data_IF_322988914447
#
_entry.id   IF_322988914447
#
_cell.length_a   1.000
_cell.length_b   1.000
_cell.length_c   1.000
_cell.angle_alpha   90.00
_cell.angle_beta   90.00
_cell.angle_gamma   90.00
#
_symmetry.space_group_name_H-M   'P 1'
#
loop_
_entity.id
_entity.type
_entity.pdbx_description
1 polymer ?
#
# COMPACT_ATOMS: atom_id res chain seq x y z
N UNK A 1 20.22 -5.72 -8.50
CA UNK A 1 20.40 -4.66 -7.77
C UNK A 1 19.68 -4.63 -6.29
N UNK A 2 18.20 -4.81 -5.93
CA UNK A 2 17.51 -5.00 -5.01
C UNK A 2 18.29 -6.13 -4.33
N UNK A 3 18.26 -7.63 -4.79
CA UNK A 3 18.80 -8.76 -4.19
C UNK A 3 20.13 -8.33 -3.67
N UNK A 4 20.89 -7.64 -4.15
CA UNK A 4 22.25 -7.38 -3.57
C UNK A 4 22.03 -6.43 -2.59
N UNK A 5 21.13 -5.96 -2.36
CA UNK A 5 21.01 -4.89 -1.32
C UNK A 5 19.96 -5.81 -0.28
N UNK A 6 19.45 -6.31 -0.20
CA UNK A 6 18.82 -7.00 0.78
C UNK A 6 20.02 -8.34 1.05
N UNK A 7 20.84 -9.10 -0.06
CA UNK A 7 21.74 -9.58 0.81
C UNK A 7 22.72 -8.67 1.45
N UNK A 8 23.24 -7.77 1.02
CA UNK A 8 24.48 -7.22 2.14
C UNK A 8 23.55 -6.90 3.31
N UNK A 9 22.38 -6.71 3.49
CA UNK A 9 22.25 -6.33 5.17
C UNK A 9 21.71 -7.15 5.78
N UNK A 10 21.16 -8.04 4.87
CA UNK A 10 21.69 -9.77 5.69
C UNK A 10 22.64 -10.60 5.94
N UNK A 11 23.84 -10.72 5.26
CA UNK A 11 24.88 -11.51 4.85
C UNK A 11 25.55 -10.48 6.41
N UNK A 12 26.17 -8.65 6.68
CA UNK A 12 26.43 -8.62 8.03
C UNK A 12 25.84 -9.20 9.05
N UNK A 13 24.62 -9.40 9.07
CA UNK A 13 23.65 -10.29 10.02
C UNK A 13 23.25 -11.33 10.46
N UNK A 14 24.52 -12.36 9.72
CA UNK A 14 25.39 -13.53 10.34
C UNK A 14 24.51 -14.88 10.79
N UNK A 15 23.32 -14.45 9.81
CA UNK A 15 21.76 -15.57 9.94
C UNK A 15 21.69 -15.77 7.95
N UNK A 16 21.36 -17.12 8.54
CA UNK A 16 21.31 -18.08 6.54
C UNK A 16 20.15 -17.41 6.67
N UNK A 17 19.29 -16.26 5.78
CA UNK A 17 17.82 -16.28 5.69
C UNK A 17 17.39 -17.04 5.11
N UNK A 18 16.51 -17.46 6.07
CA UNK A 18 16.06 -19.01 5.93
C UNK A 18 14.37 -18.70 4.53
N UNK A 19 14.53 -17.17 4.41
CA UNK A 19 13.36 -16.92 3.83
C UNK A 19 13.81 -16.20 2.15
N UNK A 20 14.73 -16.54 1.61
CA UNK A 20 15.59 -15.90 0.37
C UNK A 20 14.56 -17.15 -0.68
N UNK A 21 14.40 -18.24 -0.59
CA UNK A 21 14.16 -19.93 -1.32
C UNK A 21 13.07 -18.71 -1.75
N UNK A 22 11.53 -18.53 -0.64
CA UNK A 22 10.37 -17.94 -1.14
C UNK A 22 10.67 -16.86 -1.92
N UNK A 23 11.09 -15.43 -1.10
CA UNK A 23 11.59 -14.70 -1.98
C UNK A 23 11.97 -14.90 -3.46
N UNK A 24 12.79 -15.45 -3.85
CA UNK A 24 13.07 -15.95 -5.15
C UNK A 24 11.92 -16.79 -6.32
N UNK A 25 11.28 -17.24 -5.00
CA UNK A 25 9.94 -18.21 -5.76
C UNK A 25 8.72 -16.71 -6.34
N UNK A 26 8.61 -16.02 -5.36
CA UNK A 26 7.79 -15.18 -5.28
C UNK A 26 8.39 -13.77 -6.92
N UNK A 27 9.41 -13.57 -7.09
CA UNK A 27 10.18 -12.59 -8.08
C UNK A 27 9.79 -14.07 -9.43
N UNK A 28 10.06 -15.04 -8.94
CA UNK A 28 9.91 -16.06 -10.57
C UNK A 28 9.06 -16.25 -10.96
N UNK A 29 7.58 -16.36 -10.23
CA UNK A 29 6.66 -16.70 -10.45
C UNK A 29 5.27 -15.53 -10.66
N UNK A 30 5.81 -14.43 -10.81
CA UNK A 30 5.27 -13.47 -10.98
C UNK A 30 5.02 -13.22 -12.97
N UNK A 31 4.18 -13.45 -13.22
CA UNK A 31 3.79 -13.02 -14.65
C UNK A 31 3.22 -11.66 -14.93
N UNK A 32 3.94 -11.22 -16.34
CA UNK A 32 3.30 -10.23 -16.76
C UNK A 32 1.89 -10.12 -16.85
N UNK A 33 0.95 -9.06 -16.79
CA UNK A 33 1.05 -7.42 -16.42
C UNK A 33 1.75 -7.33 -14.78
N UNK A 34 1.36 -8.31 -13.93
CA UNK A 34 2.07 -8.09 -12.75
C UNK A 34 3.35 -7.84 -12.53
N UNK A 35 3.44 -7.38 -11.10
CA UNK A 35 5.17 -7.07 -10.85
C UNK A 35 4.99 -6.89 -9.10
N UNK A 36 6.28 -7.19 -8.88
CA UNK A 36 7.09 -6.67 -7.76
C UNK A 36 6.69 -5.16 -7.71
N UNK A 37 6.03 -4.31 -6.99
CA UNK A 37 6.59 -3.17 -6.55
C UNK A 37 7.28 -2.68 -5.70
N UNK A 38 6.91 -3.24 -4.58
CA UNK A 38 8.06 -2.79 -3.08
C UNK A 38 8.28 -4.48 -2.32
N UNK A 39 9.24 -4.09 -1.82
CA UNK A 39 10.13 -4.97 -0.61
C UNK A 39 10.31 -4.23 0.81
N UNK A 40 9.06 -4.30 1.44
CA UNK A 40 9.69 -3.86 2.75
C UNK A 40 10.18 -4.50 3.60
N UNK A 41 10.63 -4.39 4.67
CA UNK A 41 11.47 -4.39 6.36
C UNK A 41 10.12 -4.02 7.16
N UNK A 42 9.52 -4.74 8.01
CA UNK A 42 8.60 -4.55 9.09
C UNK A 42 9.15 -4.47 10.85
N UNK A 43 10.30 -3.29 10.70
CA UNK A 43 10.88 -3.42 11.87
C UNK A 43 10.11 -3.20 13.01
N UNK A 44 9.20 -3.34 13.21
CA UNK A 44 7.72 -3.10 14.22
C UNK A 44 7.39 -4.01 15.26
N UNK A 45 7.60 -5.46 14.17
CA UNK A 45 6.97 -6.70 14.47
C UNK A 45 7.69 -7.53 15.24
N UNK A 46 7.26 -8.06 15.98
CA UNK A 46 7.57 -9.28 17.06
C UNK A 46 8.19 -10.37 15.88
N UNK A 47 7.64 -10.79 14.49
CA UNK A 47 8.20 -11.76 13.57
C UNK A 47 8.89 -11.01 12.56
N UNK A 48 10.38 -11.63 12.08
CA UNK A 48 10.84 -11.42 11.49
C UNK A 48 10.49 -11.98 9.86
N UNK A 49 9.50 -10.53 9.24
CA UNK A 49 9.29 -11.36 7.87
C UNK A 49 9.81 -9.94 6.64
N UNK A 50 9.60 -10.35 5.36
CA UNK A 50 9.73 -9.25 4.45
C UNK A 50 8.17 -8.83 4.20
N UNK A 51 7.81 -7.66 3.62
CA UNK A 51 6.39 -7.21 3.01
C UNK A 51 6.71 -7.67 1.63
N UNK A 52 6.09 -8.36 0.69
CA UNK A 52 6.16 -8.05 -0.91
C UNK A 52 5.12 -7.60 -1.21
N UNK A 53 4.93 -6.88 -1.89
CA UNK A 53 3.74 -6.03 -2.83
C UNK A 53 3.86 -6.31 -3.83
N UNK A 54 2.98 -7.31 -4.44
CA UNK A 54 2.73 -7.35 -5.97
C UNK A 54 1.05 -6.10 -6.31
N UNK A 55 2.18 -5.71 -7.58
CA UNK A 55 0.94 -4.83 -8.37
C UNK A 55 0.60 -5.47 -9.64
N UNK A 56 -0.54 -5.18 -10.12
CA UNK A 56 -1.10 -5.16 -11.18
C UNK A 56 -1.61 -6.61 -11.67
N UNK A 57 -1.25 -7.60 -10.33
CA UNK A 57 -2.08 -8.88 -10.62
C UNK A 57 -3.62 -9.33 -11.25
N UNK A 58 -3.81 -9.86 -12.09
CA UNK A 58 -5.09 -9.94 -13.08
C UNK A 58 -6.07 -10.74 -11.77
N UNK A 59 -7.39 -10.55 -11.56
CA UNK A 59 -7.90 -11.23 -10.68
C UNK A 59 -7.82 -12.86 -10.86
N UNK A 60 -8.30 -13.48 -12.11
CA UNK A 60 -7.96 -14.37 -12.40
C UNK A 60 -6.30 -15.50 -12.56
N UNK A 61 -5.62 -14.60 -11.90
CA UNK A 61 -4.43 -15.19 -11.94
C UNK A 61 -3.77 -15.25 -10.53
N UNK A 62 -4.55 -14.71 -9.39
CA UNK A 62 -4.51 -14.69 -7.92
C UNK A 62 -4.12 -16.25 -7.70
N UNK A 63 -4.86 -16.88 -7.69
CA UNK A 63 -4.71 -18.17 -6.94
C UNK A 63 -3.72 -19.12 -7.40
N UNK A 64 -3.79 -18.62 -8.75
CA UNK A 64 -2.15 -19.59 -9.22
C UNK A 64 -1.14 -19.11 -8.68
N UNK A 65 -1.28 -17.76 -8.89
CA UNK A 65 0.06 -17.19 -8.08
C UNK A 65 0.65 -17.05 -6.91
N UNK A 66 -0.39 -17.17 -6.13
CA UNK A 66 -0.42 -17.71 -4.55
C UNK A 66 0.06 -19.16 -3.92
N UNK A 67 -0.87 -19.91 -4.88
CA UNK A 67 -0.36 -21.35 -4.93
C UNK A 67 1.13 -21.84 -5.12
N UNK A 68 1.11 -21.12 -6.14
CA UNK A 68 3.13 -21.15 -6.75
C UNK A 68 3.86 -20.80 -5.94
N UNK A 69 4.03 -19.66 -4.75
CA UNK A 69 4.30 -19.26 -4.34
C UNK A 69 4.72 -19.62 -2.88
N UNK A 70 3.98 -20.98 -2.59
CA UNK A 70 3.71 -21.59 -1.27
C UNK A 70 2.60 -21.42 -0.03
N UNK A 71 1.75 -20.48 -0.77
CA UNK A 71 0.47 -19.86 -0.07
C UNK A 71 0.04 -21.30 0.38
N UNK A 72 -0.75 -21.72 1.64
CA UNK A 72 -1.08 -23.36 2.18
C UNK A 72 -2.99 -22.66 1.94
N UNK A 73 -3.87 -21.47 2.08
CA UNK A 73 -4.52 -21.31 2.27
C UNK A 73 -5.61 -21.49 1.29
N UNK A 74 -7.09 -21.44 1.48
CA UNK A 74 -7.99 -21.74 0.37
C UNK A 74 -7.76 -20.50 -0.74
N UNK A 75 -7.88 -20.09 -1.37
CA UNK A 75 -7.27 -18.77 -2.79
C UNK A 75 -8.98 -18.51 -3.04
N UNK A 76 -10.06 -18.97 -2.98
CA UNK A 76 -10.99 -18.84 -4.04
C UNK A 76 -12.09 -17.78 -3.00
N UNK A 77 -11.81 -17.31 -2.11
CA UNK A 77 -12.20 -16.31 -1.09
C UNK A 77 -11.39 -14.83 -0.81
N UNK A 78 -10.36 -15.22 -1.23
CA UNK A 78 -9.43 -13.62 -1.90
C UNK A 78 -9.70 -13.52 -3.32
N UNK A 79 -10.09 -14.58 -4.53
CA UNK A 79 -10.48 -13.89 -5.49
C UNK A 79 -11.51 -13.31 -5.22
N UNK A 80 -12.55 -13.78 -5.22
CA UNK A 80 -13.69 -13.59 -4.84
C UNK A 80 -14.05 -11.73 -4.35
N UNK A 81 -13.36 -11.62 -3.38
CA UNK A 81 -12.96 -10.40 -2.84
C UNK A 81 -12.33 -9.62 -3.54
N UNK A 82 -11.27 -9.81 -4.20
CA UNK A 82 -10.50 -8.57 -4.79
C UNK A 82 -11.25 -8.25 -5.92
N UNK A 83 -11.77 -9.57 -6.68
CA UNK A 83 -13.10 -8.92 -7.72
C UNK A 83 -14.46 -7.84 -7.55
N UNK A 84 -14.82 -8.19 -5.96
CA UNK A 84 -15.63 -7.33 -5.87
C UNK A 84 -15.04 -5.86 -5.43
N UNK A 85 -14.08 -5.73 -5.06
CA UNK A 85 -13.21 -4.35 -4.52
C UNK A 85 -12.64 -3.74 -6.13
N UNK A 86 -12.35 -4.48 -7.17
CA UNK A 86 -12.03 -4.10 -8.25
C UNK A 86 -13.59 -3.47 -9.02
N UNK A 87 -14.79 -4.21 -8.85
CA UNK A 87 -15.85 -2.88 -9.29
C UNK A 87 -15.73 -1.95 -8.55
N UNK A 88 -15.14 -1.32 -7.57
CA UNK A 88 -14.98 -0.19 -7.02
C UNK A 88 -13.91 1.03 -7.24
N UNK A 89 -12.23 -0.11 -7.14
CA UNK A 89 -11.21 0.47 -7.51
C UNK A 89 -10.96 0.34 -8.57
N UNK A 90 -9.69 1.15 -8.79
CA UNK A 90 -9.44 1.20 -10.17
C UNK A 90 -7.84 -0.01 -10.17
N UNK A 91 -7.34 -0.14 -9.24
CA UNK A 91 -6.41 -1.65 -8.94
C UNK A 91 -6.28 -1.71 -7.41
N UNK A 92 -5.89 -3.08 -7.50
CA UNK A 92 -5.78 -3.65 -6.16
C UNK A 92 -4.24 -4.18 -6.06
N UNK A 93 -3.76 -4.30 -4.89
CA UNK A 93 -2.01 -4.27 -4.85
C UNK A 93 -2.37 -5.53 -3.44
N UNK A 94 -1.72 -6.55 -3.98
CA UNK A 94 -1.69 -7.57 -2.74
C UNK A 94 -0.14 -7.38 -2.20
N UNK A 95 -0.51 -7.42 -0.37
CA UNK A 95 0.40 -6.96 0.41
C UNK A 95 0.43 -8.59 1.50
N UNK A 96 1.89 -9.18 1.13
CA UNK A 96 2.24 -10.75 1.35
C UNK A 96 3.49 -10.57 2.37
N UNK A 97 2.94 -11.62 3.51
CA UNK A 97 4.07 -11.22 4.48
C UNK A 97 4.97 -12.49 3.76
N UNK A 98 6.38 -12.38 4.34
CA UNK A 98 7.11 -13.32 3.63
C UNK A 98 8.21 -13.89 4.81
N UNK A 99 7.85 -14.80 5.38
CA UNK A 99 8.55 -15.49 6.71
C UNK A 99 9.29 -16.88 6.07
N UNK A 100 10.04 -17.61 6.86
CA UNK A 100 9.56 -19.08 6.64
C UNK A 100 9.05 -19.78 5.89
N UNK A 101 7.64 -19.18 5.60
CA UNK A 101 6.55 -19.52 5.19
C UNK A 101 5.54 -18.07 4.53
N UNK A 102 4.67 -18.26 3.50
CA UNK A 102 3.95 -17.07 2.95
C UNK A 102 3.10 -17.09 4.23
N UNK A 103 2.72 -16.05 5.18
CA UNK A 103 1.64 -15.87 6.41
C UNK A 103 0.13 -16.14 5.80
N UNK A 104 -0.74 -16.56 6.75
CA UNK A 104 -1.53 -16.33 6.11
C UNK A 104 -2.84 -15.40 5.47
N UNK A 105 -2.17 -13.90 6.37
CA UNK A 105 -2.97 -12.71 6.45
C UNK A 105 -2.27 -12.03 5.06
N UNK A 106 -3.13 -11.73 4.52
CA UNK A 106 -2.95 -10.67 2.98
C UNK A 106 -3.66 -9.42 3.21
N UNK A 107 -2.84 -8.59 3.07
CA UNK A 107 -2.68 -7.41 2.95
C UNK A 107 -3.78 -6.64 1.40
N UNK A 108 -4.31 -5.94 1.44
CA UNK A 108 -5.36 -5.78 -0.30
C UNK A 108 -5.27 -3.73 0.25
N UNK A 109 -4.16 -3.56 -0.90
CA UNK A 109 -4.55 -2.03 -0.98
C UNK A 109 -5.22 -1.89 -2.42
N UNK A 110 -6.31 -0.82 -1.75
CA UNK A 110 -7.04 -0.62 -3.05
C UNK A 110 -7.05 1.38 -3.24
N UNK A 111 -6.61 1.11 -4.63
CA UNK A 111 -6.46 2.48 -5.19
C UNK A 111 -7.48 3.11 -6.51
N UNK A 112 -7.41 4.65 -6.48
CA UNK A 112 -7.98 5.04 -7.37
C UNK A 112 -6.85 5.85 -8.17
N UNK A 113 -7.09 5.79 -9.61
CA UNK A 113 -5.94 6.15 -10.61
C UNK A 113 -5.80 7.84 -10.35
N UNK A 114 -7.13 8.31 -9.82
CA UNK A 114 -6.72 10.22 -9.58
C UNK A 114 -5.86 10.72 -8.73
N UNK A 115 -5.06 10.83 -9.34
CA UNK A 115 -3.54 11.44 -8.37
C UNK A 115 -3.62 13.04 -8.03
N UNK A 116 -4.50 13.90 -8.24
CA UNK A 116 -4.92 14.64 -7.74
C UNK A 116 -6.24 14.92 -7.02
N UNK A 117 -6.35 15.84 -6.14
CA UNK A 117 -7.60 16.28 -5.35
C UNK A 117 -7.96 14.77 -4.34
N UNK A 118 -9.46 14.72 -3.77
CA UNK A 118 -10.20 13.62 -3.45
C UNK A 118 -11.37 13.23 -4.57
N UNK A 119 -11.23 11.95 -5.57
CA UNK A 119 -11.43 11.05 -6.05
C UNK A 119 -13.40 11.18 -5.52
N UNK A 120 -14.07 11.52 -6.71
CA UNK A 120 -15.32 11.55 -6.12
C UNK A 120 -15.76 9.88 -5.45
N UNK A 121 -15.60 9.21 -6.05
CA UNK A 121 -15.92 7.46 -5.33
C UNK A 121 -15.53 7.38 -3.83
N UNK A 122 -14.42 8.23 -3.44
CA UNK A 122 -14.05 8.20 -1.71
C UNK A 122 -15.06 8.12 -0.81
N UNK A 123 -15.86 9.39 -1.28
CA UNK A 123 -16.86 9.42 -0.47
C UNK A 123 -18.20 8.14 -0.08
N UNK A 124 -18.94 7.92 -1.25
CA UNK A 124 -20.08 7.08 -1.29
C UNK A 124 -19.09 5.88 -0.57
N UNK A 125 -17.82 5.39 -0.67
CA UNK A 125 -16.91 4.07 -0.28
C UNK A 125 -16.80 4.45 1.24
N UNK A 126 -16.15 5.49 1.59
CA UNK A 126 -16.17 5.19 3.26
C UNK A 126 -17.86 5.94 3.76
N UNK A 127 -18.73 6.50 3.40
CA UNK A 127 -20.37 5.70 4.15
C UNK A 127 -20.49 4.58 4.14
N UNK A 128 -20.32 3.66 2.81
CA UNK A 128 -20.12 2.34 3.22
C UNK A 128 -19.66 1.91 4.56
N UNK A 129 -18.44 2.23 4.85
CA UNK A 129 -17.44 1.97 5.55
C UNK A 129 -18.25 1.96 7.17
N UNK A 130 -18.89 3.32 6.87
CA UNK A 130 -19.33 3.67 8.35
C UNK A 130 -20.84 3.23 8.56
N UNK A 131 -21.72 3.09 7.74
CA UNK A 131 -23.08 1.85 7.36
C UNK A 131 -22.60 0.43 7.93
N UNK A 132 -21.51 0.14 7.91
CA UNK A 132 -21.07 -1.43 8.08
C UNK A 132 -20.22 -1.50 9.28
N UNK A 133 -19.91 -0.14 9.76
CA UNK A 133 -19.31 -0.06 11.32
C UNK A 133 -17.73 -0.15 11.01
N UNK A 134 -17.67 -0.50 9.86
CA UNK A 134 -15.68 -0.48 9.80
C UNK A 134 -15.06 0.86 9.76
N UNK A 135 -15.93 2.00 9.51
CA UNK A 135 -15.72 3.23 10.17
C UNK A 135 -16.48 4.59 11.03
N UNK A 136 -16.01 5.36 11.84
CA UNK A 136 -16.52 6.13 11.91
C UNK A 136 -16.92 7.54 11.58
N UNK A 137 -18.33 8.40 11.81
CA UNK A 137 -18.68 9.57 11.05
C UNK A 137 -17.15 10.26 11.29
N UNK A 138 -17.02 10.53 12.59
CA UNK A 138 -15.62 11.40 12.23
C UNK A 138 -14.56 11.33 11.93
N UNK A 139 -13.91 10.07 11.69
CA UNK A 139 -13.10 9.07 10.85
C UNK A 139 -13.26 9.40 9.51
N UNK A 140 -14.16 9.16 8.67
CA UNK A 140 -14.67 9.46 7.35
C UNK A 140 -14.54 11.41 7.44
N UNK A 141 -15.41 11.57 8.55
CA UNK A 141 -15.34 13.41 7.76
C UNK A 141 -13.71 14.26 8.03
N UNK A 142 -12.68 13.25 8.89
CA UNK A 142 -11.25 13.88 9.12
C UNK A 142 -11.02 13.65 7.97
N UNK A 143 -11.32 12.05 7.34
CA UNK A 143 -10.62 11.57 5.99
C UNK A 143 -10.56 12.56 4.67
N UNK A 144 -12.31 13.33 4.56
CA UNK A 144 -12.52 14.01 3.49
C UNK A 144 -11.67 15.16 4.04
N UNK A 145 -11.91 15.57 5.07
CA UNK A 145 -11.61 17.57 5.50
C UNK A 145 -9.84 17.49 5.12
N UNK A 146 -9.23 16.45 5.02
CA UNK A 146 -7.80 16.24 5.19
C UNK A 146 -7.37 16.88 3.70
N UNK A 147 -7.97 16.21 2.57
CA UNK A 147 -7.19 16.41 1.20
C UNK A 147 -7.30 18.04 1.14
N UNK A 148 -6.22 18.11 0.57
CA UNK A 148 -6.26 19.62 0.00
C UNK A 148 -4.22 19.93 -0.44
N UNK A 149 -4.47 21.22 0.32
CA UNK A 149 -3.05 21.90 0.18
C UNK A 149 -2.51 21.89 1.23
N UNK A 150 -1.46 22.63 0.91
CA UNK A 150 -0.74 23.02 2.27
C UNK A 150 0.73 23.93 1.71
N UNK A 151 0.47 25.03 2.02
CA UNK A 151 0.98 26.62 1.50
C UNK A 151 1.79 27.23 2.55
N UNK A 152 2.86 27.71 2.61
CA UNK A 152 3.78 28.68 3.45
C UNK A 152 2.91 29.10 4.25
N UNK A 153 2.19 29.97 3.93
CA UNK A 153 1.08 30.86 4.15
C UNK A 153 -0.45 30.02 5.07
N UNK A 154 -0.28 28.97 4.86
CA UNK A 154 -1.44 28.17 5.62
C UNK A 154 -0.46 27.08 6.38
N UNK A 155 0.48 26.31 6.56
CA UNK A 155 1.03 25.76 7.54
C UNK A 155 0.81 26.43 8.71
N UNK A 156 0.47 25.42 9.25
CA UNK A 156 1.05 25.48 10.84
C UNK A 156 2.46 25.91 11.78
N UNK A 157 2.99 25.08 11.26
CA UNK A 157 4.71 24.61 11.65
C UNK A 157 5.53 25.92 10.31
N UNK A 158 6.25 25.91 10.69
CA UNK A 158 7.26 26.32 9.62
C UNK A 158 7.74 25.96 8.41
N UNK A 159 8.06 26.19 7.57
CA UNK A 159 7.70 26.05 6.21
C UNK A 159 9.26 25.22 5.79
N UNK A 160 9.51 24.50 5.59
CA UNK A 160 10.71 23.74 5.39
C UNK A 160 11.68 24.52 4.87
N UNK A 161 13.20 25.21 5.53
CA UNK A 161 14.09 25.78 4.44
C UNK A 161 14.32 25.15 2.99
N UNK A 162 14.91 24.52 3.55
CA UNK A 162 14.99 23.81 1.66
C UNK A 162 14.23 23.77 0.87
N UNK A 163 12.52 24.20 1.25
CA UNK A 163 11.51 24.24 0.40
C UNK A 163 11.20 25.61 -0.33
N UNK A 164 11.68 26.73 0.94
CA UNK A 164 11.98 27.94 0.49
C UNK A 164 13.01 27.99 -0.14
N UNK A 165 14.00 28.02 -0.02
CA UNK A 165 14.96 27.82 -0.94
C UNK A 165 15.43 27.80 -2.37
N UNK A 166 14.20 26.14 -2.70
CA UNK A 166 14.01 26.16 -3.77
C UNK A 166 13.16 26.60 -4.54
N UNK A 167 11.69 27.37 -3.85
CA UNK A 167 10.99 27.95 -4.20
C UNK A 167 11.55 29.67 -4.52
N UNK A 168 12.58 30.03 -3.95
CA UNK A 168 13.46 31.27 -4.13
C UNK A 168 14.11 31.09 -5.72
N UNK A 169 14.45 30.15 -6.73
CA UNK A 169 14.98 30.00 -7.42
C UNK A 169 13.61 29.62 -9.06
N UNK A 170 12.66 29.64 -8.49
CA UNK A 170 11.47 29.60 -9.51
C UNK A 170 11.03 30.74 -9.98
N UNK A 171 10.54 30.95 -11.16
CA UNK A 171 9.60 32.53 -11.05
C UNK A 171 8.72 32.61 -9.85
N UNK A 172 8.37 34.48 -9.48
CA UNK A 172 8.03 34.44 -8.16
C UNK A 172 6.10 34.13 -8.34
N UNK A 173 5.49 33.20 -9.25
CA UNK A 173 5.08 32.26 -9.11
C UNK A 173 4.30 30.80 -9.41
N UNK A 174 5.76 30.15 -8.82
CA UNK A 174 5.80 28.61 -8.37
C UNK A 174 6.66 28.85 -7.30
N UNK A 175 5.87 28.79 -5.98
CA UNK A 175 6.17 28.67 -4.66
C UNK A 175 5.06 27.08 -4.63
N UNK A 176 6.49 26.05 -3.99
CA UNK A 176 6.26 24.73 -3.27
C UNK A 176 4.85 24.54 -2.65
N UNK A 177 4.50 23.99 -2.61
CA UNK A 177 3.01 23.12 -2.33
C UNK A 177 3.11 21.49 -1.48
N UNK A 178 2.34 21.42 -0.37
CA UNK A 178 2.48 20.33 -0.28
C UNK A 178 1.12 19.78 -0.50
N UNK A 179 0.49 18.80 -1.20
CA UNK A 179 -0.38 17.77 -1.85
C UNK A 179 -0.75 16.79 -0.90
N UNK A 180 -1.77 17.32 -0.10
CA UNK A 180 -2.40 16.28 0.76
C UNK A 180 -3.68 14.82 0.45
N UNK A 181 -3.41 14.14 -0.07
CA UNK A 181 -4.21 13.16 -0.15
C UNK A 181 -4.78 11.56 0.19
N UNK A 182 -5.54 10.75 0.10
CA UNK A 182 -6.21 9.82 -0.10
C UNK A 182 -5.19 8.85 -0.81
N UNK A 183 -4.38 8.29 -0.41
CA UNK A 183 -3.50 7.29 -1.42
C UNK A 183 -4.30 5.82 -1.85
N UNK A 184 -4.58 5.67 -0.67
CA UNK A 184 -5.40 4.15 -0.46
C UNK A 184 -6.16 3.58 0.71
N UNK A 185 -6.90 3.07 0.67
CA UNK A 185 -7.16 2.23 1.61
C UNK A 185 -6.84 0.70 1.66
N UNK A 186 -6.29 0.26 2.99
CA UNK A 186 -5.74 -0.89 3.29
C UNK A 186 -6.82 -2.00 3.75
N UNK A 187 -7.50 -3.20 3.18
CA UNK A 187 -8.32 -4.14 3.66
C UNK A 187 -7.22 -5.09 3.89
N UNK A 188 -7.39 -6.16 5.18
CA UNK A 188 -6.98 -7.11 5.72
C UNK A 188 -7.78 -8.42 5.45
N UNK A 189 -7.03 -9.39 4.57
CA UNK A 189 -7.94 -10.53 4.44
C UNK A 189 -7.31 -11.57 5.61
N UNK A 190 -8.03 -12.59 6.11
CA UNK A 190 -7.63 -13.00 7.10
C UNK A 190 -8.46 -14.91 6.85
N UNK A 191 -8.30 -15.72 6.76
CA UNK A 191 -8.80 -16.69 5.95
C UNK A 191 -9.99 -17.26 7.63
N UNK A 192 -11.34 -17.36 7.18
CA UNK A 192 -11.85 -17.24 8.49
C UNK A 192 -12.20 -16.34 9.76
N UNK A 193 -11.24 -15.57 9.23
CA UNK A 193 -12.10 -14.01 10.55
C UNK A 193 -12.49 -12.82 9.49
N UNK A 194 -13.85 -11.99 10.71
CA UNK A 194 -14.53 -10.97 9.55
C UNK A 194 -12.89 -9.76 9.00
N UNK A 195 -13.46 -9.28 7.98
CA UNK A 195 -12.82 -8.18 7.26
C UNK A 195 -12.10 -7.18 8.15
N UNK A 196 -10.80 -6.75 8.27
CA UNK A 196 -10.58 -5.70 8.89
C UNK A 196 -10.44 -4.39 7.81
N UNK A 197 -10.70 -3.05 8.11
CA UNK A 197 -10.16 -2.27 7.26
C UNK A 197 -9.19 -1.06 8.03
N UNK A 198 -7.89 -1.00 7.27
CA UNK A 198 -7.32 0.45 7.73
C UNK A 198 -7.08 1.38 6.61
N UNK A 199 -7.06 2.91 7.25
CA UNK A 199 -6.71 3.93 5.90
C UNK A 199 -5.33 3.78 6.05
N UNK A 200 -4.70 4.27 4.83
CA UNK A 200 -3.50 5.01 4.77
C UNK A 200 -3.14 6.38 3.95
N UNK A 201 -2.63 7.32 4.73
CA UNK A 201 -2.45 8.74 4.32
C UNK A 201 -1.15 8.81 3.77
N UNK A 202 -1.20 9.59 2.51
CA UNK A 202 0.16 9.62 2.05
C UNK A 202 -0.15 11.54 1.86
N UNK A 203 1.52 12.03 1.20
CA UNK A 203 1.71 13.57 1.86
C UNK A 203 3.07 13.57 0.68
N UNK A 204 2.72 14.29 -0.48
CA UNK A 204 4.05 14.65 -1.36
C UNK A 204 4.36 16.06 -1.56
N UNK A 205 5.64 16.74 -1.81
CA UNK A 205 5.60 18.18 -2.32
C UNK A 205 5.05 18.06 -3.76
N UNK A 206 4.82 18.74 -4.54
CA UNK A 206 4.63 18.95 -5.07
C UNK A 206 5.30 20.67 -5.90
N UNK A 207 5.87 20.65 -6.76
CA UNK A 207 7.23 21.67 -7.46
C UNK A 207 5.81 22.44 -8.81
#
# INVERSE_FOLDING_TARGET
>A
MLLNLLYNYFVKNKSQIPYLVIISVCFTSVLTPAYISHVGIMLSREVETLRINVSQLPVYQIGSYLQQIGYTQATDEIEILVNHLLDTFDYVRLCLDVGTKIYPQIGLECYFEQQSGLDPRWSPFLNDLVAKGLCTPEKRDALIAWVGYTTPSTSKEPWASHLIAESLLQPPDSLSVLQRGLSHIKITYKPQYPLEAKHIWDSFTVG
#
